data_IF_954583070885
#
_entry.id   IF_954583070885
#
_cell.length_a   1.000
_cell.length_b   1.000
_cell.length_c   1.000
_cell.angle_alpha   90.00
_cell.angle_beta   90.00
_cell.angle_gamma   90.00
#
_symmetry.space_group_name_H-M   'P 1'
#
loop_
_entity.id
_entity.type
_entity.pdbx_description
1 polymer ?
#
# COMPACT_ATOMS: atom_id res chain seq x y z
N UNK A 1 8.18 2.85 6.54
CA UNK A 1 8.11 4.22 5.96
C UNK A 1 9.37 4.22 5.26
N UNK A 2 8.82 5.02 3.72
CA UNK A 2 9.90 5.08 2.74
C UNK A 2 11.07 6.22 3.30
N UNK A 3 12.10 6.37 2.52
CA UNK A 3 13.37 7.08 2.48
C UNK A 3 12.92 8.94 2.81
N UNK A 4 11.74 9.05 2.08
CA UNK A 4 10.96 10.41 2.20
C UNK A 4 10.16 10.73 3.44
N UNK A 5 10.33 9.81 4.61
CA UNK A 5 9.67 10.27 5.81
C UNK A 5 10.45 10.25 6.91
N UNK A 6 11.72 9.79 6.32
CA UNK A 6 12.93 9.65 7.02
C UNK A 6 13.85 10.91 6.96
N UNK A 7 13.63 11.91 5.83
CA UNK A 7 14.35 12.88 5.39
C UNK A 7 12.98 14.22 6.20
N UNK A 8 11.72 13.81 6.40
CA UNK A 8 10.86 14.86 6.95
C UNK A 8 11.34 15.06 8.33
N UNK A 9 11.60 13.91 8.97
CA UNK A 9 12.53 14.36 10.40
C UNK A 9 13.40 15.16 10.41
N UNK A 10 14.00 14.77 9.61
CA UNK A 10 15.69 15.56 9.39
C UNK A 10 15.68 17.33 9.11
N UNK A 11 14.40 17.91 8.93
CA UNK A 11 14.34 19.18 8.11
C UNK A 11 13.95 20.31 9.62
N UNK A 12 14.60 21.32 9.52
CA UNK A 12 14.14 22.24 10.64
C UNK A 12 12.73 22.87 10.78
N UNK A 13 12.39 23.37 11.88
CA UNK A 13 10.85 23.81 12.13
C UNK A 13 9.74 24.82 10.93
N UNK A 14 11.39 25.59 10.64
CA UNK A 14 10.75 26.27 9.50
C UNK A 14 11.01 26.33 7.97
N UNK A 15 11.81 25.09 7.69
CA UNK A 15 11.70 24.19 6.75
C UNK A 15 10.57 23.41 6.66
N UNK A 16 9.98 22.83 7.62
CA UNK A 16 8.92 22.14 7.19
C UNK A 16 7.61 23.19 6.97
N UNK A 17 7.54 24.39 7.64
CA UNK A 17 6.53 25.73 7.37
C UNK A 17 6.50 26.13 6.05
N UNK A 18 7.33 26.14 4.95
CA UNK A 18 7.61 26.53 4.12
C UNK A 18 8.01 25.34 2.83
N UNK A 19 8.60 24.16 3.23
CA UNK A 19 8.79 23.28 2.36
C UNK A 19 7.58 21.85 2.32
N UNK A 20 6.86 21.87 3.61
CA UNK A 20 6.03 21.02 3.69
C UNK A 20 4.36 21.03 2.52
N UNK A 21 4.04 22.35 2.23
CA UNK A 21 3.09 22.51 1.19
C UNK A 21 3.54 22.34 -0.27
N UNK A 22 4.77 22.33 -0.93
CA UNK A 22 5.60 21.89 -1.64
C UNK A 22 5.57 20.27 -1.58
N UNK A 23 6.33 19.78 -1.01
CA UNK A 23 6.82 17.93 -0.53
C UNK A 23 5.06 17.40 -0.98
N UNK A 24 3.88 18.31 -0.11
CA UNK A 24 2.48 17.73 -0.38
C UNK A 24 2.01 17.01 -1.65
N UNK A 25 2.76 17.94 -3.07
CA UNK A 25 2.28 17.62 -4.29
C UNK A 25 3.60 16.96 -4.85
N UNK A 26 4.36 16.66 -3.94
CA UNK A 26 5.56 15.70 -5.06
C UNK A 26 5.75 14.60 -5.23
N UNK A 27 4.63 13.57 -3.89
CA UNK A 27 4.51 12.54 -4.54
C UNK A 27 3.68 11.84 -6.08
N UNK A 28 2.99 12.98 -6.82
CA UNK A 28 2.67 13.35 -8.08
C UNK A 28 4.04 13.03 -9.05
N UNK A 29 4.81 13.83 -8.80
CA UNK A 29 6.07 13.72 -9.23
C UNK A 29 7.51 12.68 -8.72
N UNK A 30 7.12 12.12 -8.09
CA UNK A 30 7.89 10.69 -7.64
C UNK A 30 7.68 9.90 -8.15
N UNK A 31 6.26 9.22 -8.36
CA UNK A 31 5.59 8.43 -8.44
C UNK A 31 4.60 7.90 -9.00
N UNK A 32 3.85 7.17 -9.97
CA UNK A 32 2.39 6.73 -10.71
C UNK A 32 1.72 6.01 -9.19
N UNK A 33 2.24 5.33 -8.95
CA UNK A 33 1.28 4.20 -8.09
C UNK A 33 2.14 4.22 -7.04
N UNK A 34 1.51 3.92 -5.48
CA UNK A 34 2.80 3.39 -4.27
C UNK A 34 2.06 2.00 -4.43
N UNK A 35 3.09 1.29 -4.47
CA UNK A 35 2.93 -0.33 -4.04
C UNK A 35 3.97 -0.48 -2.54
N UNK A 36 3.29 -1.29 -1.59
CA UNK A 36 4.10 -1.54 -0.28
C UNK A 36 3.79 -2.83 0.28
N UNK A 37 4.68 -3.66 0.49
CA UNK A 37 4.46 -4.76 1.77
C UNK A 37 5.13 -3.85 2.85
N UNK A 38 3.97 -4.74 3.68
CA UNK A 38 4.35 -4.42 4.87
C UNK A 38 4.40 -6.14 6.18
N UNK A 39 5.44 -6.55 6.56
CA UNK A 39 5.64 -7.39 7.23
C UNK A 39 4.86 -7.42 8.65
N UNK A 40 4.43 -9.16 8.85
CA UNK A 40 3.21 -9.05 9.87
C UNK A 40 4.36 -9.96 10.43
N UNK A 41 4.24 -10.53 12.08
CA UNK A 41 4.69 -11.08 12.58
C UNK A 41 4.25 -12.82 12.21
N UNK A 42 4.84 -13.50 12.35
CA UNK A 42 4.74 -15.02 11.96
C UNK A 42 3.89 -15.67 13.17
N UNK A 43 3.95 -15.69 14.50
CA UNK A 43 3.32 -15.89 15.83
C UNK A 43 1.68 -15.83 14.92
N UNK A 44 0.60 -16.70 15.47
CA UNK A 44 -0.61 -16.50 15.39
C UNK A 44 -1.22 -15.71 15.94
N UNK A 45 -2.02 -14.25 15.72
CA UNK A 45 -2.57 -13.19 16.13
C UNK A 45 -4.07 -14.11 16.54
N UNK A 46 -4.12 -13.06 17.95
CA UNK A 46 -5.57 -13.22 18.30
C UNK A 46 -6.01 -12.25 19.20
N UNK A 47 -7.27 -11.61 19.11
CA UNK A 47 -7.97 -10.47 19.84
C UNK A 47 -8.51 -10.92 20.80
N UNK A 48 -8.98 -10.96 21.83
CA UNK A 48 -9.49 -11.51 23.40
C UNK A 48 -9.85 -13.05 23.01
N UNK A 49 -8.83 -13.85 22.80
CA UNK A 49 -8.56 -14.99 22.53
C UNK A 49 -9.45 -15.43 20.78
N UNK A 50 -10.32 -14.53 20.16
CA UNK A 50 -10.54 -14.89 19.20
C UNK A 50 -9.40 -14.77 18.16
N UNK A 51 -8.92 -16.23 17.09
CA UNK A 51 -7.85 -16.17 15.96
C UNK A 51 -8.10 -15.19 15.20
N UNK A 52 -6.87 -14.31 14.73
CA UNK A 52 -7.42 -13.70 13.66
C UNK A 52 -7.75 -14.17 12.06
N UNK A 53 -8.52 -13.85 11.74
CA UNK A 53 -9.40 -14.99 10.37
C UNK A 53 -8.53 -14.38 8.83
N UNK A 54 -8.73 -12.77 9.00
CA UNK A 54 -7.78 -12.17 7.42
C UNK A 54 -7.44 -10.68 8.03
N UNK A 55 -6.50 -10.40 6.88
CA UNK A 55 -6.13 -9.15 6.89
C UNK A 55 -6.50 -8.24 5.49
N UNK A 56 -6.83 -6.86 6.11
CA UNK A 56 -7.12 -5.85 5.05
C UNK A 56 -5.72 -4.67 4.88
N UNK A 57 -4.64 -5.20 4.71
CA UNK A 57 -3.67 -3.90 4.32
C UNK A 57 -4.28 -2.12 3.41
N UNK A 58 -4.04 -1.63 4.48
CA UNK A 58 -4.47 -0.20 3.52
C UNK A 58 -3.52 0.94 3.56
N UNK A 59 -2.81 0.80 2.23
CA UNK A 59 -1.64 2.03 1.99
C UNK A 59 -2.39 3.65 1.95
N UNK A 60 -2.06 4.44 2.72
CA UNK A 60 -2.32 6.29 2.25
C UNK A 60 -2.61 6.33 1.11
N UNK A 61 -3.58 6.86 0.76
CA UNK A 61 -3.50 7.39 -1.26
C UNK A 61 -3.12 8.67 -0.81
N UNK A 62 -1.76 8.78 -1.30
CA UNK A 62 -0.77 11.08 -1.34
C UNK A 62 -2.34 11.73 -2.00
N UNK A 63 -1.92 12.67 -2.18
CA UNK A 63 -2.73 13.96 -2.80
C UNK A 63 -2.12 13.51 -4.15
N UNK A 64 -3.13 13.38 -5.30
CA UNK A 64 -3.23 13.30 -6.98
C UNK A 64 -2.39 11.85 -7.34
N UNK A 65 -2.15 11.60 -6.56
CA UNK A 65 -2.43 9.80 -6.40
C UNK A 65 -3.44 9.14 -6.97
N UNK A 66 -3.36 8.34 -7.74
CA UNK A 66 -5.12 7.33 -8.05
C UNK A 66 -4.81 6.10 -7.86
N UNK A 67 -3.83 5.56 -7.29
CA UNK A 67 -3.83 4.10 -7.04
C UNK A 67 -2.92 3.79 -5.98
N UNK A 68 -3.37 3.09 -4.78
CA UNK A 68 -2.20 2.51 -3.92
C UNK A 68 -2.56 1.51 -3.58
N UNK A 69 -1.58 0.30 -3.71
CA UNK A 69 -1.30 -0.92 -2.92
C UNK A 69 -0.25 -1.23 -2.15
N UNK A 70 -1.21 -2.13 -0.92
CA UNK A 70 -0.59 -2.77 0.04
C UNK A 70 -0.65 -4.12 -0.19
N UNK A 71 0.63 -4.44 0.45
CA UNK A 71 0.74 -6.10 0.70
C UNK A 71 0.98 -6.41 1.90
N UNK A 72 0.55 -8.08 2.68
CA UNK A 72 0.82 -8.50 3.89
C UNK A 72 0.63 -9.61 4.01
N UNK A 73 1.62 -10.39 4.29
CA UNK A 73 2.29 -11.83 4.62
C UNK A 73 1.54 -12.58 5.54
N UNK A 74 0.50 -13.43 6.13
CA UNK A 74 -0.10 -13.88 6.97
C UNK A 74 -0.35 -15.29 6.96
N UNK A 75 0.36 -16.21 7.53
CA UNK A 75 0.53 -18.03 7.20
C UNK A 75 1.17 -17.95 6.09
N UNK A 76 0.25 -19.26 5.13
CA UNK A 76 0.70 -19.35 4.09
C UNK A 76 0.45 -18.57 2.95
N UNK A 77 -0.52 -16.78 3.46
CA UNK A 77 -1.31 -16.59 2.50
C UNK A 77 -1.07 -14.84 2.19
N UNK A 78 -1.12 -14.14 1.16
CA UNK A 78 -0.57 -13.08 1.03
C UNK A 78 -2.11 -12.10 0.90
N UNK A 79 -2.16 -11.58 1.82
CA UNK A 79 -3.45 -10.11 1.82
C UNK A 79 -2.92 -9.05 0.44
N UNK A 80 -3.78 -8.87 0.18
CA UNK A 80 -4.03 -7.51 -1.12
C UNK A 80 -4.57 -6.72 -0.84
N UNK A 81 -4.66 -5.09 -0.70
CA UNK A 81 -5.11 -4.26 -0.37
C UNK A 81 -5.27 -2.88 -1.64
N UNK A 82 -6.06 -2.73 -2.09
CA UNK A 82 -6.02 -1.99 -2.85
C UNK A 82 -7.07 -0.75 -2.71
N UNK A 83 -6.48 0.75 -2.48
CA UNK A 83 -7.21 2.00 -2.53
C UNK A 83 -6.77 2.99 -3.56
N UNK A 84 -8.12 3.60 -4.09
CA UNK A 84 -7.95 4.37 -5.29
C UNK A 84 -8.54 5.72 -4.67
N UNK A 85 -8.51 6.37 -5.29
CA UNK A 85 -9.32 7.52 -6.51
C UNK A 85 -10.56 7.41 -6.82
N UNK A 86 -12.11 6.87 -6.71
CA UNK A 86 -13.13 6.42 -7.10
C UNK A 86 -12.92 6.76 -9.19
N UNK A 87 -12.86 8.27 -8.88
CA UNK A 87 -13.45 9.22 -10.17
C UNK A 87 -12.17 8.54 -11.18
N UNK A 88 -10.94 8.31 -10.37
CA UNK A 88 -9.69 8.40 -11.23
C UNK A 88 -9.77 6.59 -12.03
N UNK A 89 -10.16 5.60 -11.12
CA UNK A 89 -10.34 4.05 -11.15
C UNK A 89 -11.51 3.56 -11.15
N UNK A 90 -12.60 4.08 -11.69
CA UNK A 90 -13.74 3.70 -11.71
C UNK A 90 -14.12 1.86 -11.80
N UNK A 91 -12.95 1.46 -12.27
CA UNK A 91 -12.71 -0.02 -12.61
C UNK A 91 -12.11 -0.64 -12.00
N UNK A 92 -11.64 -0.68 -10.78
CA UNK A 92 -11.10 -0.92 -9.71
C UNK A 92 -11.40 -2.78 -9.51
N UNK A 93 -12.65 -2.73 -8.94
CA UNK A 93 -13.18 -3.99 -9.32
C UNK A 93 -12.32 -5.33 -10.50
N UNK A 94 -12.02 -4.39 -11.46
CA UNK A 94 -11.45 -4.97 -12.66
C UNK A 94 -10.07 -5.89 -12.22
N UNK A 95 -9.18 -4.65 -12.21
CA UNK A 95 -7.89 -4.69 -11.65
C UNK A 95 -7.72 -5.38 -10.53
N UNK A 96 -8.59 -5.76 -9.51
CA UNK A 96 -8.82 -7.01 -8.62
C UNK A 96 -9.48 -8.24 -8.99
N UNK A 97 -9.87 -8.43 -9.95
CA UNK A 97 -10.04 -9.67 -10.69
C UNK A 97 -8.33 -10.36 -11.41
N UNK A 98 -8.13 -9.30 -12.33
CA UNK A 98 -7.41 -9.26 -13.29
C UNK A 98 -5.69 -10.00 -12.40
N UNK A 99 -5.63 -9.16 -11.29
CA UNK A 99 -4.12 -9.93 -10.09
C UNK A 99 -4.66 -11.68 -9.60
N UNK A 100 -5.87 -11.75 -9.90
CA UNK A 100 -5.67 -13.10 -9.32
C UNK A 100 -5.99 -14.22 -10.68
N UNK A 101 -6.44 -13.45 -11.89
CA UNK A 101 -6.41 -14.57 -12.83
C UNK A 101 -4.78 -14.48 -13.48
N UNK A 102 -4.43 -13.27 -13.36
CA UNK A 102 -2.32 -13.52 -13.68
C UNK A 102 -1.81 -14.30 -12.73
N UNK A 103 -2.34 -13.93 -11.24
CA UNK A 103 -1.30 -14.93 -10.57
C UNK A 103 -1.35 -16.67 -10.67
N UNK A 104 -3.16 -16.79 -10.92
CA UNK A 104 -3.06 -18.31 -11.39
C UNK A 104 -2.93 -18.77 -12.85
N UNK A 105 -2.19 -17.60 -13.63
CA UNK A 105 -1.33 -17.68 -14.65
C UNK A 105 0.02 -18.19 -14.27
N UNK A 106 0.57 -17.81 -13.46
CA UNK A 106 1.68 -17.46 -13.11
C UNK A 106 2.44 -18.89 -12.45
N UNK A 107 1.36 -19.21 -11.83
CA UNK A 107 1.57 -20.37 -10.97
C UNK A 107 1.13 -21.57 -12.03
N UNK A 108 0.33 -21.74 -12.90
CA UNK A 108 0.25 -22.63 -14.18
C UNK A 108 1.53 -23.06 -14.39
N UNK A 109 2.97 -21.61 -14.92
CA UNK A 109 4.16 -21.88 -14.84
C UNK A 109 5.36 -22.06 -14.19
N UNK A 110 5.02 -21.81 -12.73
CA UNK A 110 6.02 -21.95 -11.58
C UNK A 110 6.29 -23.65 -11.64
N UNK A 111 7.61 -23.69 -11.38
CA UNK A 111 8.24 -25.13 -11.25
C UNK A 111 7.98 -25.66 -10.12
#
# INVERSE_FOLDING_TARGET
AGAFALLADALPPLAHRLGAPLAGNAARVLFDILVTSVPVPRSTLSLGGCPLRALYPMAPLARGQSLAIALSSYGEQVYVGLVADGKAVPDLARLARGMNEELDELLRIAP
#
